data_IF_007666561926
#
_entry.id   IF_007666561926
#
_cell.length_a   1.000
_cell.length_b   1.000
_cell.length_c   1.000
_cell.angle_alpha   90.00
_cell.angle_beta   90.00
_cell.angle_gamma   90.00
#
_symmetry.space_group_name_H-M   'P 1'
#
loop_
_entity.id
_entity.type
_entity.pdbx_description
1 polymer ?
#
# COMPACT_ATOMS: atom_id res chain seq x y z
N UNK A 1 -12.42 -12.83 -4.46
CA UNK A 1 -11.49 -12.82 -5.16
C UNK A 1 -12.46 -13.25 -6.65
N UNK A 2 -12.27 -12.66 -8.02
CA UNK A 2 -12.68 -13.82 -8.67
C UNK A 2 -11.36 -13.70 -10.06
N UNK A 3 -11.43 -14.76 -10.51
CA UNK A 3 -10.14 -14.81 -12.01
C UNK A 3 -10.59 -15.63 -12.72
N UNK A 4 -10.08 -15.03 -14.26
CA UNK A 4 -10.42 -15.93 -15.10
C UNK A 4 -9.05 -15.83 -16.30
N UNK A 5 -8.85 -17.24 -17.05
CA UNK A 5 -7.45 -17.42 -17.60
C UNK A 5 -8.16 -18.20 -18.95
N UNK A 6 -7.19 -17.73 -19.94
CA UNK A 6 -7.55 -18.33 -21.07
C UNK A 6 -6.67 -18.21 -21.83
N UNK A 7 -6.28 -19.43 -22.02
CA UNK A 7 -4.81 -20.24 -23.03
C UNK A 7 -5.20 -19.36 -24.56
N UNK A 8 -4.49 -18.85 -25.49
CA UNK A 8 -4.92 -18.55 -26.25
C UNK A 8 -4.29 -19.38 -27.02
N UNK A 9 -2.45 -19.66 -26.94
CA UNK A 9 -1.27 -20.03 -27.15
C UNK A 9 -0.79 -21.15 -26.26
N UNK A 10 0.06 -22.63 -26.14
CA UNK A 10 0.63 -23.00 -25.16
C UNK A 10 1.22 -22.29 -24.47
N UNK A 11 1.34 -21.52 -25.15
CA UNK A 11 3.05 -20.47 -24.48
C UNK A 11 2.31 -18.95 -24.31
N UNK A 12 0.89 -18.59 -24.64
CA UNK A 12 0.68 -17.40 -24.57
C UNK A 12 -0.79 -17.87 -24.05
N UNK A 13 -1.22 -16.53 -22.85
CA UNK A 13 -2.77 -16.94 -22.37
C UNK A 13 -2.56 -15.23 -21.70
N UNK A 14 -4.01 -15.20 -21.61
CA UNK A 14 -4.62 -13.65 -21.22
C UNK A 14 -5.14 -14.09 -19.49
N UNK A 15 -5.02 -13.59 -18.46
CA UNK A 15 -5.60 -13.70 -17.50
C UNK A 15 -6.30 -12.10 -16.56
N UNK A 16 -7.44 -12.27 -16.40
CA UNK A 16 -7.80 -11.47 -15.46
C UNK A 16 -8.44 -11.79 -14.12
N UNK A 17 -8.00 -10.39 -13.33
CA UNK A 17 -8.52 -11.01 -12.07
C UNK A 17 -9.17 -9.61 -11.18
N UNK A 18 -10.23 -9.94 -10.08
CA UNK A 18 -10.92 -8.85 -9.71
C UNK A 18 -11.32 -9.13 -8.10
N UNK A 19 -10.79 -8.47 -7.05
CA UNK A 19 -10.72 -8.49 -5.56
C UNK A 19 -11.61 -7.04 -4.87
N UNK A 20 -12.47 -7.36 -4.22
CA UNK A 20 -13.49 -6.58 -3.26
C UNK A 20 -12.98 -7.14 -2.32
N UNK A 21 -12.28 -6.22 -0.92
CA UNK A 21 -12.04 -6.69 0.06
C UNK A 21 -13.37 -5.49 1.21
N UNK A 22 -14.63 -5.94 2.02
CA UNK A 22 -15.40 -5.01 2.38
C UNK A 22 -14.84 -4.96 3.90
N UNK A 23 -14.61 -4.00 4.67
CA UNK A 23 -14.27 -4.12 6.19
C UNK A 23 -15.58 -2.96 6.73
N UNK A 24 -16.24 -3.70 7.74
CA UNK A 24 -16.89 -2.71 8.41
C UNK A 24 -16.23 -3.05 10.27
N UNK A 25 -16.40 -2.35 10.24
CA UNK A 25 -16.28 -1.78 12.04
C UNK A 25 -17.15 -0.99 12.90
N UNK A 26 -17.58 -1.34 14.14
CA UNK A 26 -18.29 -0.49 14.71
C UNK A 26 -16.97 -0.61 16.11
N UNK A 27 -16.93 0.88 16.49
CA UNK A 27 -16.20 1.25 17.68
C UNK A 27 -16.78 1.54 19.05
N UNK A 28 -17.47 1.01 20.03
CA UNK A 28 -18.53 1.70 20.85
C UNK A 28 -17.45 2.00 22.38
N UNK A 29 -17.68 3.66 22.70
CA UNK A 29 -17.34 3.65 23.82
C UNK A 29 -18.04 3.98 24.57
N UNK A 30 -17.68 3.81 26.02
CA UNK A 30 -18.62 3.73 27.12
C UNK A 30 -17.87 4.68 28.31
N UNK A 31 -18.18 5.48 28.79
CA UNK A 31 -17.45 6.52 29.76
C UNK A 31 -18.76 6.38 30.99
N UNK A 32 -18.71 6.15 31.90
CA UNK A 32 -19.45 6.00 33.45
C UNK A 32 -19.52 6.92 33.86
N UNK A 33 -20.37 7.63 34.69
CA UNK A 33 -20.67 8.54 35.35
C UNK A 33 -19.55 9.02 36.01
N UNK A 34 -19.40 7.70 37.04
CA UNK A 34 -17.91 7.83 37.91
C UNK A 34 -16.61 7.82 37.35
N UNK A 35 -16.59 8.12 36.15
CA UNK A 35 -15.43 8.19 35.04
C UNK A 35 -14.43 10.19 35.70
N UNK A 36 -13.56 10.27 35.04
CA UNK A 36 -13.05 11.29 35.09
C UNK A 36 -13.52 12.56 34.04
N UNK A 37 -14.20 13.65 34.84
CA UNK A 37 -15.05 14.25 34.00
C UNK A 37 -14.33 15.17 33.12
N UNK A 38 -12.98 14.92 32.71
CA UNK A 38 -12.03 15.70 32.08
C UNK A 38 -12.53 14.79 30.78
N UNK A 39 -12.57 13.67 30.78
CA UNK A 39 -12.41 12.41 29.71
C UNK A 39 -14.26 12.48 29.03
N UNK A 40 -15.37 12.97 29.93
CA UNK A 40 -16.42 12.85 29.97
C UNK A 40 -17.03 14.27 29.61
N UNK A 41 -16.13 15.22 28.76
CA UNK A 41 -16.14 16.62 28.16
C UNK A 41 -17.27 17.83 29.42
N UNK A 42 -16.73 16.87 30.95
CA UNK A 42 -17.72 17.72 31.50
C UNK A 42 -19.16 16.87 32.45
N UNK A 43 -19.37 16.05 31.65
CA UNK A 43 -20.31 15.26 32.24
C UNK A 43 -20.04 14.95 33.33
N UNK A 44 -21.26 14.47 34.42
CA UNK A 44 -21.11 13.59 35.74
C UNK A 44 -21.91 12.56 35.16
N UNK A 45 -22.66 12.79 33.90
CA UNK A 45 -23.80 11.25 33.64
C UNK A 45 -22.85 10.41 33.11
N UNK A 46 -21.95 10.57 32.46
CA UNK A 46 -21.23 9.82 31.28
C UNK A 46 -20.79 10.34 30.14
N UNK A 47 -20.04 9.68 28.91
CA UNK A 47 -19.94 9.96 27.85
C UNK A 47 -20.22 8.70 26.99
N UNK A 48 -20.65 8.91 25.44
CA UNK A 48 -20.86 7.63 24.31
C UNK A 48 -21.05 8.13 23.38
N UNK A 49 -19.66 7.20 23.06
CA UNK A 49 -19.05 7.46 21.49
C UNK A 49 -19.51 6.18 20.76
N UNK A 50 -19.89 5.96 19.54
CA UNK A 50 -20.16 5.23 18.33
C UNK A 50 -19.61 5.41 17.26
N UNK A 51 -18.73 5.09 16.32
CA UNK A 51 -18.06 5.53 15.54
C UNK A 51 -18.40 3.69 14.32
N UNK A 52 -18.99 4.12 13.32
CA UNK A 52 -19.04 2.92 12.46
C UNK A 52 -18.21 3.34 11.16
N UNK A 53 -16.91 2.27 10.64
CA UNK A 53 -15.98 2.77 10.10
C UNK A 53 -16.38 1.53 8.89
N UNK A 54 -16.32 1.91 7.54
CA UNK A 54 -16.58 1.21 6.40
C UNK A 54 -15.73 1.66 5.28
N UNK A 55 -14.51 0.49 5.24
CA UNK A 55 -13.53 0.05 3.94
C UNK A 55 -13.78 -0.39 3.21
N UNK A 56 -13.54 0.27 2.20
CA UNK A 56 -13.72 -1.12 0.63
C UNK A 56 -12.44 -0.66 -0.02
N UNK A 57 -11.74 -1.64 -0.76
CA UNK A 57 -10.72 -1.77 -1.78
C UNK A 57 -11.18 -2.75 -2.49
N UNK A 58 -11.26 -2.02 -3.59
CA UNK A 58 -11.61 -2.74 -5.16
C UNK A 58 -9.92 -2.90 -5.45
N UNK A 59 -9.51 -4.25 -6.08
CA UNK A 59 -8.21 -4.02 -7.18
C UNK A 59 -9.17 -5.36 -8.15
N UNK A 60 -8.50 -4.55 -9.40
CA UNK A 60 -8.61 -5.65 -10.93
C UNK A 60 -7.64 -5.35 -11.28
N UNK A 61 -7.02 -6.75 -12.16
CA UNK A 61 -5.88 -6.59 -13.14
C UNK A 61 -6.48 -7.30 -14.28
N UNK A 62 -5.45 -6.83 -15.66
CA UNK A 62 -5.79 -7.81 -16.51
C UNK A 62 -4.33 -7.69 -17.24
N UNK A 63 -3.61 -9.40 -17.59
CA UNK A 63 -2.63 -9.28 -17.68
C UNK A 63 -2.40 -10.34 -19.19
N UNK A 64 -1.40 -9.76 -19.96
CA UNK A 64 -0.77 -11.07 -21.10
C UNK A 64 0.54 -11.82 -20.57
N UNK A 65 0.67 -12.99 -20.65
CA UNK A 65 1.27 -13.89 -20.17
C UNK A 65 2.63 -15.04 -21.42
N UNK A 66 2.99 -15.02 -21.81
CA UNK A 66 3.89 -15.50 -22.42
C UNK A 66 5.13 -15.89 -21.61
N UNK A 67 5.36 -17.59 -21.95
CA UNK A 67 6.28 -18.29 -21.56
C UNK A 67 6.43 -19.57 -22.65
N UNK A 68 7.60 -19.26 -23.09
CA UNK A 68 8.27 -19.97 -24.39
C UNK A 68 9.70 -20.48 -24.11
N UNK A 69 9.91 -21.61 -24.39
CA UNK A 69 11.38 -22.48 -24.41
C UNK A 69 11.73 -22.22 -25.62
N UNK A 70 12.67 -21.83 -26.03
CA UNK A 70 13.46 -21.84 -27.62
C UNK A 70 14.81 -23.16 -27.79
N UNK A 71 14.27 -23.82 -28.07
CA UNK A 71 15.24 -24.74 -28.33
C UNK A 71 15.37 -25.57 -26.65
N UNK A 72 16.37 -26.31 -26.50
CA UNK A 72 17.35 -26.17 -25.14
C UNK A 72 17.99 -25.37 -24.28
N UNK A 73 17.99 -24.32 -24.72
CA UNK A 73 19.13 -23.22 -24.43
C UNK A 73 18.45 -22.26 -23.86
N UNK A 74 17.48 -21.18 -24.49
CA UNK A 74 16.93 -20.22 -24.20
C UNK A 74 15.51 -20.62 -23.49
N UNK A 75 15.44 -19.55 -22.58
CA UNK A 75 13.60 -19.38 -22.21
C UNK A 75 13.41 -17.96 -21.68
N UNK A 76 11.83 -17.65 -22.42
CA UNK A 76 11.39 -16.63 -22.39
C UNK A 76 10.24 -16.28 -21.37
N UNK A 77 9.92 -15.99 -20.13
CA UNK A 77 9.15 -15.08 -18.95
C UNK A 77 8.28 -13.64 -19.56
N UNK A 78 7.74 -13.60 -20.52
CA UNK A 78 7.27 -12.15 -20.38
C UNK A 78 5.72 -11.81 -19.62
N UNK A 79 5.56 -11.10 -19.38
CA UNK A 79 4.14 -10.25 -18.70
C UNK A 79 4.23 -9.18 -18.88
N UNK A 80 2.78 -8.62 -19.59
CA UNK A 80 2.54 -7.27 -19.65
C UNK A 80 1.04 -7.31 -18.94
N UNK A 81 0.66 -5.86 -18.00
CA UNK A 81 -0.64 -5.91 -17.57
C UNK A 81 -0.66 -4.67 -16.94
N UNK A 82 -2.15 -4.27 -16.89
CA UNK A 82 -2.57 -3.16 -16.37
C UNK A 82 -3.28 -3.66 -14.86
N UNK A 83 -3.27 -2.80 -13.74
CA UNK A 83 -4.26 -2.62 -12.72
C UNK A 83 -4.88 -1.44 -12.33
N UNK A 84 -5.80 -1.50 -11.84
CA UNK A 84 -6.60 -0.01 -11.10
C UNK A 84 -7.26 -1.26 -9.41
N UNK A 85 -6.11 0.04 -8.36
CA UNK A 85 -6.60 -0.22 -7.06
C UNK A 85 -7.47 1.25 -6.85
N UNK A 86 -8.62 0.90 -6.18
CA UNK A 86 -9.39 1.74 -5.62
C UNK A 86 -9.75 1.45 -4.19
N UNK A 87 -9.17 2.41 -3.23
CA UNK A 87 -9.33 2.55 -1.97
C UNK A 87 -10.37 3.38 -1.41
N UNK A 88 -11.38 3.13 -0.61
CA UNK A 88 -12.39 3.93 -0.23
C UNK A 88 -12.95 3.91 1.15
N UNK A 89 -12.03 4.79 1.98
CA UNK A 89 -12.86 4.92 3.70
C UNK A 89 -14.20 5.63 4.10
N UNK A 90 -14.65 5.39 4.67
CA UNK A 90 -16.15 6.36 4.86
C UNK A 90 -16.26 5.94 6.71
N UNK A 91 -16.49 7.03 7.26
CA UNK A 91 -16.59 7.15 8.60
C UNK A 91 -18.25 7.79 9.24
N UNK A 92 -18.86 6.93 9.58
CA UNK A 92 -19.88 8.04 10.52
C UNK A 92 -19.83 8.02 12.10
N UNK A 93 -19.70 8.66 12.74
CA UNK A 93 -19.85 9.08 14.18
C UNK A 93 -21.24 9.68 14.63
N UNK A 94 -21.38 9.25 16.07
CA UNK A 94 -22.00 9.78 17.23
C UNK A 94 -20.80 10.10 18.54
N UNK A 95 -20.94 10.97 18.84
CA UNK A 95 -20.07 11.22 20.26
C UNK A 95 -20.26 12.45 20.83
N UNK A 96 -20.33 12.65 22.41
CA UNK A 96 -20.49 13.32 23.29
C UNK A 96 -20.79 12.98 24.84
N UNK A 97 -20.85 13.70 25.50
CA UNK A 97 -21.36 13.52 26.46
C UNK A 97 -22.73 13.27 26.82
N UNK A 98 -23.03 12.82 27.77
CA UNK A 98 -24.56 12.38 28.45
C UNK A 98 -24.85 13.57 28.79
N UNK A 99 -26.33 13.84 28.54
CA UNK A 99 -27.09 15.63 29.01
C UNK A 99 -27.15 15.30 30.73
N UNK A 100 -26.98 16.48 31.05
CA UNK A 100 -27.18 16.38 32.97
C UNK A 100 -29.00 16.20 33.16
N UNK A 101 -29.47 16.56 32.03
CA UNK A 101 -30.85 15.88 32.49
C UNK A 101 -31.31 14.35 31.95
N UNK A 102 -30.01 13.92 31.64
CA UNK A 102 -30.22 12.29 31.14
C UNK A 102 -30.31 11.27 32.42
N UNK A 103 -30.33 9.83 32.15
CA UNK A 103 -30.05 8.99 32.56
C UNK A 103 -29.29 8.33 32.80
N UNK A 104 -28.28 8.44 34.17
CA UNK A 104 -26.89 8.24 34.53
C UNK A 104 -25.98 6.94 33.67
N UNK A 105 -25.02 6.52 33.10
CA UNK A 105 -24.67 5.53 32.74
C UNK A 105 -25.26 4.91 31.56
N UNK A 106 -26.95 5.48 30.55
CA UNK A 106 -27.68 5.27 29.51
C UNK A 106 -27.06 5.94 28.30
N UNK A 107 -26.04 4.71 27.77
CA UNK A 107 -25.54 4.72 26.62
C UNK A 107 -26.43 4.32 25.40
N UNK A 108 -27.29 5.55 25.16
CA UNK A 108 -27.52 6.00 23.75
C UNK A 108 -27.47 7.43 22.99
N UNK A 109 -27.76 7.44 21.73
CA UNK A 109 -27.43 8.62 21.10
C UNK A 109 -28.59 9.86 21.52
N UNK A 110 -29.95 9.08 21.78
CA UNK A 110 -31.06 10.04 22.55
C UNK A 110 -30.42 10.67 23.50
N UNK A 111 -29.49 10.35 24.49
CA UNK A 111 -29.11 11.06 25.84
C UNK A 111 -28.14 11.99 25.45
N UNK A 112 -27.28 12.15 24.74
CA UNK A 112 -26.55 12.74 23.74
C UNK A 112 -26.97 14.24 24.31
N UNK A 113 -25.69 15.17 24.55
CA UNK A 113 -25.92 16.21 24.94
C UNK A 113 -26.28 16.91 23.30
N UNK A 114 -27.40 17.63 23.21
CA UNK A 114 -27.44 18.19 21.80
C UNK A 114 -26.39 19.46 21.34
N UNK A 115 -26.05 20.38 22.32
CA UNK A 115 -25.61 21.46 22.76
C UNK A 115 -23.74 20.97 22.36
N UNK A 116 -23.00 19.94 22.87
CA UNK A 116 -22.06 19.33 22.80
C UNK A 116 -21.75 17.90 21.77
N UNK A 117 -23.01 17.64 21.51
CA UNK A 117 -22.85 16.26 20.51
C UNK A 117 -22.48 16.53 19.24
N UNK A 118 -22.04 15.70 17.97
CA UNK A 118 -21.91 15.78 16.56
C UNK A 118 -22.11 14.70 16.29
N UNK A 119 -22.78 14.55 15.01
CA UNK A 119 -22.71 13.76 14.45
C UNK A 119 -21.53 14.18 13.25
N UNK A 120 -20.61 13.31 13.40
CA UNK A 120 -19.80 13.47 12.72
C UNK A 120 -19.55 12.69 11.39
N UNK A 121 -19.28 12.73 9.85
CA UNK A 121 -19.26 12.26 8.93
C UNK A 121 -18.41 12.54 8.14
N UNK A 122 -16.99 11.55 8.15
CA UNK A 122 -15.95 11.67 7.31
C UNK A 122 -15.33 10.92 6.20
N UNK A 123 -14.46 10.72 5.56
CA UNK A 123 -13.74 9.80 4.28
C UNK A 123 -13.09 10.50 3.34
N UNK A 124 -12.57 9.62 2.70
CA UNK A 124 -11.51 9.47 1.75
C UNK A 124 -11.50 8.35 0.79
N UNK A 125 -11.17 8.84 -0.42
CA UNK A 125 -10.80 8.28 -1.52
C UNK A 125 -9.47 8.10 -2.30
N UNK A 126 -8.67 6.55 -2.66
CA UNK A 126 -7.73 7.19 -2.88
C UNK A 126 -7.55 5.85 -4.62
N UNK A 127 -6.78 6.10 -5.37
CA UNK A 127 -6.98 5.13 -6.98
C UNK A 127 -5.65 5.16 -7.34
N UNK A 128 -4.94 4.07 -7.51
CA UNK A 128 -3.94 4.08 -8.62
C UNK A 128 -4.36 2.90 -9.74
N UNK A 129 -3.82 3.75 -10.58
CA UNK A 129 -4.17 2.87 -12.20
C UNK A 129 -2.41 2.45 -12.23
N UNK A 130 -2.55 1.43 -13.22
CA UNK A 130 -1.01 0.92 -13.33
C UNK A 130 -0.90 0.38 -14.90
N UNK A 131 0.26 0.78 -15.33
CA UNK A 131 0.92 -0.22 -16.29
C UNK A 131 2.00 -0.92 -15.87
N UNK A 132 2.17 -2.34 -16.18
CA UNK A 132 3.53 -2.69 -15.93
C UNK A 132 3.96 -3.65 -16.94
N UNK A 133 5.35 -4.12 -16.50
CA UNK A 133 5.65 -5.26 -17.30
C UNK A 133 6.71 -6.25 -17.04
N UNK A 134 7.24 -7.13 -17.24
CA UNK A 134 8.52 -8.24 -16.73
C UNK A 134 8.64 -8.81 -17.79
N UNK A 135 9.81 -9.05 -18.27
CA UNK A 135 10.97 -9.67 -18.92
C UNK A 135 12.02 -10.55 -18.53
N UNK A 136 11.73 -11.58 -18.15
CA UNK A 136 12.75 -12.62 -17.56
C UNK A 136 13.49 -13.27 -19.14
N UNK A 137 14.95 -13.29 -19.43
CA UNK A 137 15.56 -14.39 -19.83
C UNK A 137 16.46 -15.39 -19.58
N UNK A 138 16.05 -16.61 -19.55
CA UNK A 138 17.12 -17.38 -19.15
C UNK A 138 17.63 -18.41 -20.55
N UNK A 139 19.43 -18.82 -19.76
CA UNK A 139 19.89 -19.14 -20.45
C UNK A 139 20.33 -20.70 -20.27
N UNK A 140 19.96 -21.52 -20.74
CA UNK A 140 20.69 -23.29 -20.13
C UNK A 140 20.27 -23.91 -18.37
N UNK A 141 19.19 -22.85 -18.48
CA UNK A 141 19.32 -23.15 -17.26
C UNK A 141 19.83 -22.46 -16.09
N UNK A 142 21.01 -21.53 -16.41
CA UNK A 142 21.85 -21.82 -15.49
C UNK A 142 22.03 -19.61 -15.22
N UNK A 143 21.57 -18.60 -16.59
CA UNK A 143 21.81 -17.92 -16.09
C UNK A 143 20.29 -16.87 -16.44
N UNK A 144 20.06 -16.15 -15.59
CA UNK A 144 18.39 -15.42 -15.98
C UNK A 144 18.89 -13.93 -15.44
N UNK A 145 17.72 -13.14 -16.97
CA UNK A 145 18.30 -12.04 -16.58
C UNK A 145 16.68 -11.25 -16.41
N UNK A 146 16.36 -10.54 -15.22
CA UNK A 146 14.70 -10.09 -15.39
C UNK A 146 14.81 -8.51 -15.31
N UNK A 147 13.71 -7.85 -16.16
CA UNK A 147 13.32 -6.51 -16.27
C UNK A 147 12.15 -6.57 -15.65
N UNK A 148 12.21 -5.46 -15.44
CA UNK A 148 10.83 -4.63 -14.52
C UNK A 148 10.37 -3.64 -15.05
N UNK A 149 9.30 -2.91 -15.21
CA UNK A 149 9.28 -1.66 -15.44
C UNK A 149 7.46 -1.77 -15.09
N UNK A 150 7.09 -0.34 -14.38
CA UNK A 150 5.78 -0.16 -13.88
C UNK A 150 6.07 1.57 -13.60
N UNK A 151 4.62 1.75 -14.48
CA UNK A 151 3.97 3.25 -14.41
C UNK A 151 3.04 3.24 -13.64
N UNK A 152 3.04 3.89 -12.80
CA UNK A 152 1.59 4.17 -11.62
C UNK A 152 1.17 5.63 -11.85
N UNK A 153 -0.42 5.84 -11.89
CA UNK A 153 -1.04 7.25 -12.11
C UNK A 153 -1.91 7.05 -10.63
N UNK A 154 -1.73 7.94 -9.69
CA UNK A 154 -2.01 8.08 -8.35
C UNK A 154 -2.97 8.95 -8.29
N UNK A 155 -3.94 9.01 -7.64
CA UNK A 155 -5.06 10.43 -7.70
C UNK A 155 -4.19 11.34 -6.64
N UNK A 156 -3.90 11.20 -5.52
CA UNK A 156 -2.75 11.81 -4.38
C UNK A 156 -1.79 12.87 -5.29
N UNK A 157 -1.31 12.36 -6.59
CA UNK A 157 -0.57 13.28 -7.60
C UNK A 157 -1.60 14.21 -8.73
N UNK A 158 -2.71 14.16 -8.94
CA UNK A 158 -4.04 15.38 -8.76
C UNK A 158 -3.12 16.72 -8.19
N UNK A 159 -3.39 17.82 -9.32
CA UNK A 159 -2.88 19.05 -8.84
C UNK A 159 -1.78 19.41 -8.58
N UNK A 160 -0.86 17.82 -9.07
CA UNK A 160 0.57 17.97 -9.02
C UNK A 160 1.59 18.37 -10.42
N UNK A 161 2.44 18.33 -10.72
CA UNK A 161 3.35 18.86 -12.01
C UNK A 161 3.56 17.52 -12.19
N UNK A 162 3.69 16.65 -12.19
CA UNK A 162 3.95 15.43 -12.08
C UNK A 162 2.38 14.38 -11.62
N UNK A 163 1.75 14.07 -13.12
CA UNK A 163 0.61 12.93 -12.73
C UNK A 163 0.77 11.84 -12.81
N UNK A 164 2.16 11.14 -13.11
CA UNK A 164 2.92 9.54 -13.26
C UNK A 164 4.31 9.44 -13.22
N UNK A 165 4.46 8.37 -12.48
CA UNK A 165 5.97 7.80 -12.26
C UNK A 165 6.26 6.42 -12.39
N UNK A 166 7.25 6.56 -13.40
CA UNK A 166 8.05 5.24 -13.97
C UNK A 166 9.05 4.67 -12.98
N UNK A 167 9.21 3.54 -12.81
CA UNK A 167 10.02 2.84 -11.99
C UNK A 167 10.69 1.78 -12.66
N UNK A 168 11.88 1.05 -12.99
CA UNK A 168 11.94 0.24 -13.31
C UNK A 168 12.85 -0.78 -12.21
N UNK A 169 12.96 -2.15 -12.56
CA UNK A 169 14.03 -3.10 -11.76
C UNK A 169 14.84 -4.36 -13.02
N UNK A 170 15.90 -4.88 -12.22
CA UNK A 170 16.94 -5.42 -12.95
C UNK A 170 17.46 -6.38 -11.92
N UNK A 171 17.29 -7.72 -12.31
CA UNK A 171 18.13 -8.56 -11.69
C UNK A 171 18.79 -9.78 -12.57
N UNK A 172 19.77 -9.98 -12.00
CA UNK A 172 20.84 -11.37 -12.59
C UNK A 172 20.77 -11.96 -11.63
N UNK A 173 20.42 -13.17 -12.07
CA UNK A 173 20.97 -14.45 -11.13
C UNK A 173 21.85 -15.70 -12.47
N UNK A 174 22.71 -16.20 -11.31
CA UNK A 174 23.45 -16.97 -12.05
C UNK A 174 23.69 -18.01 -11.08
N UNK A 175 23.74 -19.12 -11.71
CA UNK A 175 23.44 -20.85 -11.03
C UNK A 175 24.92 -21.42 -11.42
N UNK A 176 25.96 -20.87 -10.36
CA UNK A 176 27.21 -21.72 -11.03
C UNK A 176 27.61 -22.87 -11.13
N UNK A 177 26.86 -23.95 -10.06
CA UNK A 177 26.75 -25.22 -10.40
C UNK A 177 25.75 -25.90 -11.38
N UNK A 178 25.60 -25.15 -12.45
CA UNK A 178 24.86 -25.83 -13.54
C UNK A 178 26.32 -25.36 -14.91
N UNK A 179 27.05 -24.42 -14.45
CA UNK A 179 28.29 -24.18 -15.18
C UNK A 179 29.35 -24.61 -15.18
N UNK A 180 29.91 -24.65 -14.11
CA UNK A 180 30.87 -25.34 -13.78
C UNK A 180 30.84 -26.81 -12.62
N UNK A 181 32.23 -27.64 -12.94
CA UNK A 181 32.11 -28.54 -11.96
C UNK A 181 32.65 -28.72 -10.84
N UNK A 182 31.86 -28.20 -9.63
CA UNK A 182 32.12 -26.93 -8.53
C UNK A 182 32.27 -28.66 -7.25
N UNK A 183 33.19 -28.55 -6.47
CA UNK A 183 33.27 -29.53 -5.25
C UNK A 183 32.35 -30.24 -5.19
N UNK A 184 31.81 -31.50 -4.45
CA UNK A 184 30.84 -32.26 -3.70
C UNK A 184 30.33 -31.95 -2.67
N UNK A 185 31.08 -30.77 -1.76
CA UNK A 185 30.46 -29.84 -0.80
C UNK A 185 29.72 -29.43 -1.14
N UNK A 186 29.36 -28.34 -2.78
CA UNK A 186 28.64 -27.25 -3.40
C UNK A 186 27.58 -28.26 -3.99
N UNK A 187 26.16 -28.73 -3.60
CA UNK A 187 25.26 -29.68 -4.65
C UNK A 187 24.28 -27.96 -4.80
N UNK A 188 24.36 -26.95 -4.62
CA UNK A 188 24.01 -25.96 -5.25
C UNK A 188 24.16 -24.53 -4.94
N UNK A 189 24.72 -23.61 -5.34
CA UNK A 189 24.69 -22.48 -5.64
C UNK A 189 24.18 -21.62 -6.29
N UNK A 190 23.65 -20.56 -5.77
CA UNK A 190 23.16 -19.53 -6.83
C UNK A 190 23.85 -18.16 -6.03
N UNK A 191 24.02 -17.10 -7.19
CA UNK A 191 24.37 -15.85 -6.86
C UNK A 191 23.05 -14.99 -7.63
N UNK A 192 22.68 -13.91 -7.34
CA UNK A 192 21.70 -13.02 -7.19
C UNK A 192 22.30 -11.38 -7.13
N UNK A 193 22.22 -10.92 -7.89
CA UNK A 193 22.14 -9.06 -7.96
C UNK A 193 21.31 -8.42 -8.42
N UNK A 194 21.23 -7.19 -7.39
CA UNK A 194 19.58 -6.63 -8.34
C UNK A 194 19.58 -5.30 -8.42
N UNK A 195 19.00 -4.65 -8.99
CA UNK A 195 18.84 -2.79 -8.51
C UNK A 195 17.21 -2.61 -8.66
N UNK A 196 16.79 -2.15 -8.01
CA UNK A 196 15.43 -1.63 -7.77
C UNK A 196 15.15 -0.58 -7.95
N UNK A 197 14.03 0.14 -8.39
CA UNK A 197 13.79 1.71 -7.88
C UNK A 197 11.78 1.34 -7.87
N UNK A 198 11.83 2.02 -6.62
CA UNK A 198 10.23 1.75 -5.93
C UNK A 198 9.79 2.85 -5.94
N UNK A 199 8.67 3.46 -6.42
CA UNK A 199 7.77 4.55 -6.32
C UNK A 199 6.72 4.59 -5.33
N UNK A 200 6.56 5.64 -4.61
CA UNK A 200 5.16 5.98 -3.80
C UNK A 200 4.78 7.49 -4.05
N UNK A 201 3.85 7.84 -4.19
CA UNK A 201 2.73 9.00 -3.73
C UNK A 201 3.22 9.62 -2.79
N UNK A 202 3.05 10.89 -2.54
CA UNK A 202 2.73 11.34 -1.60
C UNK A 202 1.31 11.79 -0.84
N UNK A 203 1.28 11.90 0.15
CA UNK A 203 0.14 11.50 1.16
C UNK A 203 -0.79 12.36 0.51
N UNK A 204 -2.14 12.04 0.36
CA UNK A 204 -3.45 12.49 0.13
C UNK A 204 -3.47 14.10 0.86
N UNK A 205 -4.57 14.97 -0.29
CA UNK A 205 -4.89 16.08 0.26
C UNK A 205 -3.61 17.36 0.35
N UNK A 206 -2.89 17.29 -0.29
CA UNK A 206 -1.35 17.84 0.07
C UNK A 206 -1.39 19.13 -1.35
N UNK A 207 -1.94 18.61 -2.45
CA UNK A 207 -2.17 19.62 -3.39
C UNK A 207 -3.46 20.33 -3.78
N UNK A 208 -4.48 20.22 -2.39
CA UNK A 208 -5.64 20.61 -2.64
C UNK A 208 -6.43 20.96 -1.51
N UNK A 209 -6.75 22.32 -1.21
CA UNK A 209 -7.34 23.29 -0.46
C UNK A 209 -8.23 22.56 0.83
N UNK A 210 -8.06 21.99 2.04
CA UNK A 210 -9.08 21.29 2.70
C UNK A 210 -9.26 22.14 3.64
N UNK A 211 -10.13 22.25 4.55
CA UNK A 211 -11.15 22.85 5.81
C UNK A 211 -11.19 22.04 7.05
N UNK A 212 -10.27 21.91 8.13
CA UNK A 212 -10.50 21.20 8.70
C UNK A 212 -11.70 21.93 10.02
N UNK A 213 -12.91 21.34 10.37
CA UNK A 213 -13.56 21.41 11.20
C UNK A 213 -12.75 21.77 12.68
N UNK A 214 -13.02 22.87 13.15
CA UNK A 214 -12.60 22.68 14.56
C UNK A 214 -13.63 22.86 15.55
N UNK A 215 -13.56 22.10 16.17
CA UNK A 215 -14.94 21.46 17.69
C UNK A 215 -14.58 22.59 18.57
N UNK A 216 -13.92 23.28 18.80
CA UNK A 216 -13.48 24.31 19.78
C UNK A 216 -14.26 25.33 19.39
N UNK A 217 -13.71 25.68 17.98
CA UNK A 217 -14.22 27.41 17.88
C UNK A 217 -15.49 26.90 16.86
N UNK A 218 -15.85 25.84 16.75
CA UNK A 218 -16.79 25.61 16.17
C UNK A 218 -16.99 26.05 14.35
N UNK A 219 -16.17 26.54 14.07
CA UNK A 219 -15.10 27.10 12.59
C UNK A 219 -14.51 25.83 11.46
N UNK A 220 -14.70 26.24 10.15
CA UNK A 220 -14.25 25.52 9.28
C UNK A 220 -12.77 26.18 9.25
N UNK A 221 -11.60 26.24 9.70
CA UNK A 221 -10.44 26.72 9.77
C UNK A 221 -9.64 26.19 8.35
N UNK A 222 -9.18 26.83 7.42
CA UNK A 222 -8.38 26.16 6.17
C UNK A 222 -6.80 25.35 6.42
N UNK A 223 -7.08 24.13 5.90
CA UNK A 223 -5.65 23.74 6.56
C UNK A 223 -4.52 24.36 6.13
N UNK A 224 -3.56 25.06 6.62
CA UNK A 224 -2.92 26.11 5.93
C UNK A 224 -1.50 24.81 5.84
N UNK A 225 -1.23 24.35 4.69
CA UNK A 225 0.21 24.06 4.61
C UNK A 225 0.82 25.28 4.15
N UNK A 226 2.01 25.26 4.03
CA UNK A 226 2.50 26.24 3.24
C UNK A 226 2.38 26.01 2.03
N UNK A 227 2.51 26.79 1.02
CA UNK A 227 2.30 26.89 -0.39
C UNK A 227 3.47 25.97 -0.82
N UNK A 228 3.91 23.93 -1.12
CA UNK A 228 4.27 23.49 -1.34
C UNK A 228 4.72 23.79 -2.93
N UNK A 229 5.84 24.10 -2.91
CA UNK A 229 6.12 24.22 -4.38
C UNK A 229 5.62 23.35 -5.20
N UNK A 230 6.90 22.41 -5.41
CA UNK A 230 6.65 21.15 -6.17
C UNK A 230 7.19 19.95 -5.44
N UNK A 231 6.20 19.29 -5.79
CA UNK A 231 5.70 17.67 -4.97
C UNK A 231 6.25 16.58 -5.77
N UNK A 232 6.92 15.64 -5.26
CA UNK A 232 7.35 14.34 -6.26
C UNK A 232 7.33 13.87 -5.58
N UNK A 233 6.83 12.19 -6.18
CA UNK A 233 6.62 11.36 -5.46
C UNK A 233 8.01 10.71 -5.01
N UNK A 234 7.96 10.64 -3.98
CA UNK A 234 8.88 9.46 -2.87
C UNK A 234 9.78 8.63 -3.72
N UNK A 235 10.73 8.25 -3.51
CA UNK A 235 11.98 7.24 -5.05
C UNK A 235 12.73 6.70 -3.51
N UNK A 236 12.58 5.34 -3.89
CA UNK A 236 13.53 4.11 -3.12
C UNK A 236 14.44 3.79 -4.13
N UNK A 237 15.59 3.80 -4.14
CA UNK A 237 16.81 3.06 -4.98
C UNK A 237 17.61 1.63 -4.18
N UNK A 238 17.24 0.56 -4.63
CA UNK A 238 17.41 -0.33 -3.49
C UNK A 238 18.52 -1.46 -4.40
N UNK A 239 19.69 -1.55 -4.14
CA UNK A 239 20.88 -2.64 -4.60
C UNK A 239 21.03 -3.51 -3.55
N UNK A 240 21.34 -4.88 -4.38
CA UNK A 240 20.98 -6.03 -3.64
C UNK A 240 22.16 -6.97 -4.32
N UNK A 241 22.95 -7.62 -3.21
CA UNK A 241 23.60 -8.85 -3.39
C UNK A 241 23.57 -10.01 -2.68
N UNK A 242 22.90 -11.06 -3.18
CA UNK A 242 22.81 -12.52 -2.17
C UNK A 242 23.31 -13.52 -3.34
N UNK A 243 23.41 -14.53 -2.09
CA UNK A 243 24.10 -15.86 -2.87
C UNK A 243 23.53 -16.93 -1.26
N UNK A 244 22.74 -18.12 -2.30
CA UNK A 244 22.09 -18.85 -1.85
C UNK A 244 23.10 -20.54 -1.95
N UNK A 245 23.43 -21.08 -1.11
CA UNK A 245 24.23 -22.72 -1.03
C UNK A 245 23.53 -23.42 -0.45
N UNK A 246 23.47 -24.96 -1.14
CA UNK A 246 23.59 -26.11 -0.59
C UNK A 246 24.57 -26.67 -0.64
N UNK A 247 24.94 -27.15 0.73
CA UNK A 247 26.27 -27.76 1.29
C UNK A 247 25.82 -29.22 1.54
N UNK A 248 26.93 -30.53 1.10
CA UNK A 248 26.55 -31.75 1.29
C UNK A 248 25.00 -32.15 1.32
N UNK A 249 24.10 -31.55 0.30
CA UNK A 249 22.38 -31.73 0.67
C UNK A 249 22.26 -31.72 1.83
N UNK A 250 22.54 -31.43 2.76
CA UNK A 250 21.82 -30.95 4.27
C UNK A 250 22.19 -29.99 4.56
N UNK A 251 22.66 -29.04 4.28
CA UNK A 251 22.80 -27.54 4.97
C UNK A 251 22.42 -26.73 4.00
N UNK A 252 21.60 -25.65 4.48
CA UNK A 252 21.50 -24.41 3.43
C UNK A 252 21.78 -23.28 3.90
N UNK A 253 22.56 -22.70 3.20
CA UNK A 253 23.02 -20.94 3.63
C UNK A 253 22.15 -20.31 2.63
N UNK A 254 21.77 -18.84 3.04
CA UNK A 254 21.65 -17.99 2.44
C UNK A 254 22.05 -16.98 2.77
N UNK A 255 22.93 -15.51 2.05
CA UNK A 255 23.05 -14.75 2.62
C UNK A 255 22.73 -13.51 1.66
N UNK A 256 22.72 -12.24 2.46
CA UNK A 256 21.61 -11.41 1.75
C UNK A 256 22.52 -9.91 1.68
N UNK A 257 22.99 -9.09 0.83
CA UNK A 257 23.55 -7.83 1.22
C UNK A 257 22.46 -6.34 0.59
N UNK A 258 21.93 -5.69 1.33
CA UNK A 258 21.12 -4.73 0.54
C UNK A 258 21.58 -3.41 1.33
N UNK A 259 21.27 -2.26 -0.28
CA UNK A 259 21.67 -0.85 0.16
C UNK A 259 20.42 -0.22 -0.27
N UNK A 260 19.63 0.47 0.54
CA UNK A 260 18.63 1.05 0.13
C UNK A 260 18.93 2.92 0.95
N UNK A 261 18.38 3.09 -0.77
CA UNK A 261 18.38 4.95 -0.03
C UNK A 261 16.94 5.74 -0.68
N UNK A 262 16.68 6.23 0.21
CA UNK A 262 15.34 7.13 -0.10
C UNK A 262 14.91 8.24 -0.11
N UNK A 263 14.60 8.89 -0.96
CA UNK A 263 14.59 10.26 -1.86
C UNK A 263 13.25 11.03 -2.24
N UNK A 264 13.56 12.39 -2.17
CA UNK A 264 11.85 12.63 -2.09
C UNK A 264 10.77 12.44 -1.05
N UNK A 265 11.18 11.81 0.08
CA UNK A 265 10.24 11.48 1.10
C UNK A 265 9.35 12.67 1.24
N UNK A 266 8.02 12.54 2.00
CA UNK A 266 7.20 13.81 2.12
C UNK A 266 6.85 13.46 3.25
N UNK A 267 7.33 14.85 4.48
CA UNK A 267 7.51 14.76 5.63
C UNK A 267 7.10 16.40 6.33
N UNK A 268 5.91 16.26 7.31
CA UNK A 268 5.41 17.25 7.96
C UNK A 268 6.44 17.77 9.11
N UNK A 269 7.83 18.74 8.75
CA UNK A 269 8.57 18.80 10.05
C UNK A 269 8.21 19.93 10.85
N UNK A 270 7.86 19.60 12.36
CA UNK A 270 7.61 20.23 13.23
C UNK A 270 8.94 21.36 13.27
N UNK A 271 8.93 22.77 12.85
CA UNK A 271 9.47 23.69 13.13
C UNK A 271 9.64 24.54 14.11
N UNK A 272 10.70 23.53 15.02
CA UNK A 272 10.95 24.51 16.66
C UNK A 272 11.53 25.71 16.81
#
# INVERSE_FOLDING_TARGET
SAALSYDILPWLNVSGRARIDNTNSVYTQKLYASSNTTITEGSSQGHYTEITNADEQIYADVMLNVNKTFGEEWSLVANVGASINDVRSRELSYRGPIRDSGVPNLFTVFDLDREKSRAQKWGWQEQTQSLFGSVEVGWRSMLYLTVTGRNDWASQLAGSPQKSFFYPSVGLSWIPTATFDLPDAFTYLKLRASFSSVGIPFPRFLTTPTYAYDETTQQWLPTTFREIGQLYPERTKTWEVGLDARLWNDLRLSASWYLADTSNQTFQPTVS
#
